data_IF_134204400173
#
_entry.id   IF_134204400173
#
_cell.length_a   1.000
_cell.length_b   1.000
_cell.length_c   1.000
_cell.angle_alpha   90.00
_cell.angle_beta   90.00
_cell.angle_gamma   90.00
#
_symmetry.space_group_name_H-M   'P 1'
#
loop_
_entity.id
_entity.type
_entity.pdbx_description
1 polymer ?
#
# COMPACT_ATOMS: atom_id res chain seq x y z
N UNK A 1 -10.89 38.56 6.58
CA UNK A 1 -10.15 38.15 5.19
C UNK A 1 -9.03 36.56 5.28
N UNK A 2 -9.97 35.69 4.62
CA UNK A 2 -9.57 34.40 4.93
C UNK A 2 -8.15 34.08 4.48
N UNK A 3 -7.42 33.36 5.13
CA UNK A 3 -6.89 32.48 4.87
C UNK A 3 -6.59 31.34 4.77
N UNK A 4 -6.40 31.42 3.00
CA UNK A 4 -6.76 29.26 2.72
C UNK A 4 -6.21 28.90 2.42
N UNK A 5 -6.58 27.84 3.37
CA UNK A 5 -5.73 26.47 3.62
C UNK A 5 -4.73 25.89 2.03
N UNK A 6 -3.49 25.57 2.27
CA UNK A 6 -3.09 24.48 1.39
C UNK A 6 -2.89 23.53 1.39
N UNK A 7 -3.17 22.82 0.33
CA UNK A 7 -3.54 21.29 0.92
C UNK A 7 -1.67 20.66 0.83
N UNK A 8 -1.91 20.13 1.99
CA UNK A 8 -0.47 19.14 2.33
C UNK A 8 -0.58 17.95 1.75
N UNK A 9 0.01 18.09 0.12
CA UNK A 9 0.22 16.79 -0.61
C UNK A 9 0.88 16.09 0.18
N UNK A 10 0.31 14.67 0.76
CA UNK A 10 1.08 13.49 1.71
C UNK A 10 1.58 12.28 0.28
N UNK A 11 2.50 12.37 0.39
CA UNK A 11 2.92 11.15 -0.06
C UNK A 11 3.33 9.81 -0.09
N UNK A 12 2.00 8.70 0.06
CA UNK A 12 2.62 7.52 0.10
C UNK A 12 3.77 6.46 -0.96
N UNK A 13 4.93 7.25 -0.60
CA UNK A 13 6.19 5.87 -1.88
C UNK A 13 6.62 5.58 -1.01
N UNK A 14 6.41 3.81 -0.52
CA UNK A 14 7.37 3.43 0.20
C UNK A 14 8.48 3.10 -0.04
N UNK A 15 9.15 4.59 0.02
CA UNK A 15 10.92 3.81 -0.20
C UNK A 15 11.29 3.56 0.87
N UNK A 16 11.83 2.48 0.76
CA UNK A 16 12.35 1.26 1.46
C UNK A 16 14.17 1.91 1.13
N UNK A 17 14.54 2.79 2.18
CA UNK A 17 15.74 3.31 1.98
C UNK A 17 17.08 2.11 2.30
N UNK A 18 17.76 2.03 0.86
CA UNK A 18 18.84 1.46 1.01
C UNK A 18 19.93 1.95 0.90
N UNK A 19 20.48 2.46 2.16
CA UNK A 19 22.16 3.99 2.09
C UNK A 19 22.96 3.22 1.03
N UNK A 20 23.63 4.00 0.39
CA UNK A 20 24.29 4.16 -0.41
C UNK A 20 25.22 5.37 -0.30
N UNK A 21 26.18 5.12 0.07
CA UNK A 21 26.97 6.79 0.34
C UNK A 21 27.68 7.22 -0.95
N UNK A 22 27.19 8.47 -1.31
CA UNK A 22 27.74 9.07 -2.24
C UNK A 22 27.76 10.45 -2.00
N UNK A 23 29.25 11.00 -2.37
CA UNK A 23 29.25 12.54 -2.07
C UNK A 23 28.65 13.41 -3.17
N UNK A 24 28.12 14.77 -2.96
CA UNK A 24 27.90 15.57 -3.38
C UNK A 24 28.14 16.22 -5.03
N UNK A 25 26.73 16.47 -5.59
CA UNK A 25 27.25 17.31 -6.43
C UNK A 25 26.04 18.43 -6.82
N UNK A 26 25.67 19.35 -6.11
CA UNK A 26 24.66 20.26 -6.74
C UNK A 26 24.56 20.86 -8.35
N UNK A 27 23.33 20.81 -9.16
CA UNK A 27 23.19 21.61 -10.10
C UNK A 27 21.46 22.09 -9.95
N UNK A 28 21.03 23.55 -10.19
CA UNK A 28 19.93 23.47 -10.40
C UNK A 28 19.17 23.64 -11.45
N UNK A 29 17.79 23.80 -11.32
CA UNK A 29 16.80 24.22 -12.65
C UNK A 29 16.02 23.04 -12.85
N UNK A 30 15.16 23.06 -12.27
CA UNK A 30 13.78 22.35 -12.90
C UNK A 30 12.33 23.55 -13.39
N UNK A 31 12.30 22.87 -14.75
CA UNK A 31 11.22 23.80 -15.13
C UNK A 31 10.27 22.84 -15.25
N UNK A 32 8.96 23.48 -14.98
CA UNK A 32 7.93 22.90 -15.14
C UNK A 32 7.55 21.94 -16.55
N UNK A 33 7.46 21.07 -17.17
CA UNK A 33 7.34 20.37 -18.19
C UNK A 33 6.18 19.44 -18.02
N UNK A 34 5.12 19.52 -18.65
CA UNK A 34 3.72 18.36 -18.63
C UNK A 34 4.51 17.21 -19.54
N UNK A 35 4.45 16.15 -18.94
CA UNK A 35 4.98 14.94 -19.78
C UNK A 35 4.21 14.89 -20.97
N UNK A 36 5.00 14.40 -21.86
CA UNK A 36 4.46 14.24 -23.25
C UNK A 36 3.46 13.25 -23.66
N UNK A 37 2.78 13.20 -24.81
CA UNK A 37 1.73 12.22 -24.96
C UNK A 37 2.98 10.63 -24.96
N UNK A 38 2.49 9.30 -24.42
CA UNK A 38 3.37 8.36 -24.75
C UNK A 38 4.03 7.92 -23.31
N UNK A 39 3.90 8.50 -22.15
CA UNK A 39 4.70 8.21 -21.65
C UNK A 39 4.41 7.17 -20.34
N UNK A 40 2.94 6.47 -20.57
CA UNK A 40 2.71 5.14 -19.70
C UNK A 40 1.61 4.39 -21.07
N UNK A 41 1.31 3.13 -20.59
CA UNK A 41 0.42 2.51 -21.32
C UNK A 41 -0.69 2.91 -21.11
N UNK A 42 -1.59 2.54 -21.96
CA UNK A 42 -3.07 3.41 -22.33
C UNK A 42 -3.84 2.06 -21.63
N UNK A 43 -4.89 2.23 -20.94
CA UNK A 43 -5.05 1.80 -20.06
C UNK A 43 -6.22 0.63 -20.80
N UNK A 44 -6.83 0.74 -21.69
CA UNK A 44 -7.77 0.10 -23.04
C UNK A 44 -6.26 -1.23 -23.26
N UNK A 45 -5.25 -1.05 -22.93
CA UNK A 45 -4.43 -2.10 -23.65
C UNK A 45 -3.93 -3.10 -22.79
N UNK A 46 -4.32 -2.96 -21.60
CA UNK A 46 -4.37 -3.70 -20.74
C UNK A 46 -5.10 -5.16 -20.90
N UNK A 47 -4.71 -6.18 -20.37
CA UNK A 47 -5.44 -7.14 -20.39
C UNK A 47 -6.51 -7.35 -19.30
N UNK A 48 -7.80 -7.36 -18.89
CA UNK A 48 -8.79 -7.09 -17.98
C UNK A 48 -9.02 -8.73 -17.58
N UNK A 49 -8.73 -9.15 -16.31
CA UNK A 49 -8.76 -10.34 -15.66
C UNK A 49 -9.92 -10.06 -14.34
N UNK A 50 -10.38 -11.34 -14.05
CA UNK A 50 -11.26 -11.45 -12.41
C UNK A 50 -10.76 -12.34 -11.59
N UNK A 51 -9.70 -12.00 -10.24
CA UNK A 51 -9.08 -12.82 -9.34
C UNK A 51 -10.39 -12.76 -7.96
N UNK A 52 -10.80 -13.76 -7.67
CA UNK A 52 -11.38 -13.71 -6.31
C UNK A 52 -12.65 -12.54 -5.97
N UNK A 53 -13.09 -11.87 -7.36
CA UNK A 53 -13.85 -10.80 -7.15
C UNK A 53 -13.05 -9.34 -7.15
N UNK A 54 -11.80 -9.26 -7.89
CA UNK A 54 -11.03 -8.31 -8.04
C UNK A 54 -11.00 -7.58 -9.14
N UNK A 55 -11.26 -6.66 -10.12
CA UNK A 55 -10.41 -6.75 -11.13
C UNK A 55 -9.33 -6.57 -10.98
N UNK A 56 -8.44 -7.54 -11.84
CA UNK A 56 -7.03 -7.18 -12.40
C UNK A 56 -6.68 -6.64 -14.06
N UNK A 57 -6.09 -5.84 -13.94
CA UNK A 57 -5.65 -5.06 -15.09
C UNK A 57 -3.69 -5.29 -15.39
N UNK A 58 -3.35 -6.75 -16.30
CA UNK A 58 -2.19 -6.77 -16.57
C UNK A 58 -1.44 -5.73 -17.85
N UNK A 59 -0.50 -5.41 -17.38
CA UNK A 59 0.25 -4.55 -18.36
C UNK A 59 0.64 -5.74 -19.58
N UNK A 60 0.47 -5.14 -21.13
CA UNK A 60 0.76 -5.89 -22.34
C UNK A 60 2.62 -6.21 -22.17
N UNK A 61 3.37 -5.44 -21.91
CA UNK A 61 4.75 -5.67 -21.97
C UNK A 61 5.51 -7.12 -20.77
N UNK A 62 4.15 -7.15 -20.02
CA UNK A 62 5.05 -9.04 -19.00
C UNK A 62 4.42 -9.66 -20.12
N UNK A 63 4.02 -9.93 -21.54
CA UNK A 63 4.04 -11.24 -22.46
C UNK A 63 5.35 -11.49 -23.03
N UNK A 64 6.07 -10.42 -22.89
CA UNK A 64 7.33 -10.45 -23.41
C UNK A 64 8.40 -11.72 -22.21
N UNK A 65 7.65 -11.76 -20.67
CA UNK A 65 8.44 -12.81 -19.84
C UNK A 65 7.12 -13.39 -19.30
N UNK A 66 6.70 -14.40 -20.05
CA UNK A 66 5.34 -15.12 -19.80
C UNK A 66 5.99 -16.25 -18.24
N UNK A 67 7.28 -16.19 -17.87
CA UNK A 67 7.43 -16.90 -16.65
C UNK A 67 7.21 -16.25 -15.75
N UNK A 68 7.91 -14.54 -15.35
CA UNK A 68 7.15 -13.81 -14.78
C UNK A 68 5.88 -13.29 -14.31
N UNK A 69 5.46 -13.24 -15.40
CA UNK A 69 4.01 -13.42 -15.88
C UNK A 69 2.78 -14.32 -15.05
N UNK A 70 3.13 -15.39 -15.56
CA UNK A 70 2.90 -16.55 -14.55
C UNK A 70 3.15 -16.81 -13.25
N UNK A 71 4.12 -16.87 -12.70
CA UNK A 71 4.95 -16.78 -11.12
C UNK A 71 3.31 -15.47 -10.46
N UNK A 72 3.87 -13.87 -11.17
CA UNK A 72 2.81 -12.87 -10.72
C UNK A 72 1.79 -13.51 -10.37
N UNK A 73 1.30 -13.53 -11.20
CA UNK A 73 -0.55 -14.00 -11.51
C UNK A 73 -0.84 -15.23 -10.92
N UNK A 74 0.01 -16.12 -10.06
CA UNK A 74 -0.12 -17.48 -9.44
C UNK A 74 0.08 -16.65 -8.29
N UNK A 75 1.29 -16.18 -7.62
CA UNK A 75 1.25 -15.43 -6.15
C UNK A 75 0.60 -14.61 -6.00
N UNK A 76 -0.02 -13.47 -6.53
CA UNK A 76 -1.16 -12.03 -6.74
C UNK A 76 -2.89 -13.17 -6.42
N UNK A 77 -3.08 -14.45 -7.00
CA UNK A 77 -4.04 -15.10 -6.55
C UNK A 77 -3.71 -16.01 -5.21
N UNK A 78 -3.40 -16.36 -4.89
CA UNK A 78 -3.03 -16.94 -3.62
C UNK A 78 -3.21 -15.61 -2.32
N UNK A 79 -2.31 -14.62 -2.65
CA UNK A 79 -2.80 -13.43 -1.55
C UNK A 79 -4.08 -12.90 -1.76
N UNK A 80 -4.85 -12.51 -2.90
CA UNK A 80 -6.34 -12.40 -2.99
C UNK A 80 -7.01 -13.49 -2.31
N UNK A 81 -6.86 -15.28 -2.32
CA UNK A 81 -7.33 -15.85 -1.54
C UNK A 81 -7.19 -16.19 0.06
N UNK A 82 -6.31 -15.77 -0.30
CA UNK A 82 -5.86 -15.49 1.44
C UNK A 82 -7.06 -14.41 2.52
N UNK A 83 -6.56 -13.26 1.29
CA UNK A 83 -7.78 -12.06 1.84
C UNK A 83 -8.67 -12.24 2.23
N UNK A 84 -9.47 -13.19 0.64
CA UNK A 84 -11.14 -13.76 1.07
C UNK A 84 -11.82 -14.45 2.06
N UNK A 85 -10.69 -15.08 2.57
CA UNK A 85 -10.67 -16.08 3.81
C UNK A 85 -10.78 -14.95 4.98
N UNK A 86 -10.17 -13.89 5.58
CA UNK A 86 -9.65 -13.13 6.28
C UNK A 86 -10.47 -12.06 6.74
N UNK A 87 -11.22 -11.54 5.92
CA UNK A 87 -11.76 -10.22 5.94
C UNK A 87 -13.08 -10.46 5.74
N UNK A 88 -14.03 -9.74 7.08
CA UNK A 88 -15.38 -9.23 7.06
C UNK A 88 -16.24 -9.39 5.54
N UNK A 89 -17.00 -9.76 5.24
CA UNK A 89 -17.97 -9.62 3.50
C UNK A 89 -18.07 -8.03 3.86
N UNK A 90 -18.82 -7.33 4.28
CA UNK A 90 -19.37 -6.10 4.37
C UNK A 90 -18.03 -5.46 3.73
N UNK A 91 -16.70 -5.46 3.99
CA UNK A 91 -15.43 -4.31 4.03
C UNK A 91 -15.00 -5.36 2.77
N UNK A 92 -14.88 -6.99 2.93
CA UNK A 92 -14.33 -7.62 1.76
C UNK A 92 -15.04 -6.87 0.49
N UNK A 93 -15.97 -6.63 0.09
CA UNK A 93 -16.94 -6.15 -1.20
C UNK A 93 -16.99 -5.49 -1.68
N UNK A 94 -16.49 -4.40 -0.27
CA UNK A 94 -15.96 -2.57 -0.17
C UNK A 94 -14.23 -2.72 -1.06
N UNK A 95 -13.85 -3.55 -0.42
CA UNK A 95 -12.01 -3.66 -1.22
C UNK A 95 -12.45 -4.09 -2.56
N UNK A 96 -13.16 -5.06 -3.09
CA UNK A 96 -13.40 -6.00 -3.99
C UNK A 96 -12.90 -4.51 -4.98
N UNK A 97 -14.11 -3.47 -4.76
CA UNK A 97 -14.39 -2.29 -5.89
C UNK A 97 -13.11 -2.03 -6.26
N UNK A 98 -11.68 -1.84 -5.23
CA UNK A 98 -10.29 -1.15 -6.21
C UNK A 98 -9.69 -2.13 -7.02
N UNK A 99 -9.33 -1.56 -7.83
CA UNK A 99 -8.90 -2.14 -9.26
C UNK A 99 -7.27 -2.73 -9.01
N UNK A 100 -6.71 -3.50 -9.46
CA UNK A 100 -5.85 -4.11 -9.19
C UNK A 100 -4.71 -4.01 -10.30
N UNK A 101 -3.62 -3.18 -10.30
CA UNK A 101 -2.72 -3.19 -11.80
C UNK A 101 -1.48 -4.00 -12.10
N UNK A 102 -0.93 -4.33 -13.08
CA UNK A 102 -0.08 -5.50 -12.75
C UNK A 102 1.34 -4.86 -13.50
N UNK A 103 1.83 -4.31 -13.26
CA UNK A 103 3.27 -3.89 -13.92
C UNK A 103 4.55 -4.32 -14.40
N UNK A 104 5.43 -4.76 -15.41
CA UNK A 104 6.52 -5.53 -15.51
C UNK A 104 7.39 -4.73 -14.46
N UNK A 105 7.82 -3.42 -15.01
CA UNK A 105 8.60 -2.35 -14.12
C UNK A 105 8.26 -1.12 -14.23
N UNK A 106 7.77 -0.56 -13.32
CA UNK A 106 7.31 1.01 -13.35
C UNK A 106 8.65 1.99 -11.90
N UNK A 107 9.56 2.24 -13.10
CA UNK A 107 10.45 3.17 -12.23
C UNK A 107 10.75 4.06 -10.82
N UNK A 108 9.21 4.30 -10.58
CA UNK A 108 8.78 5.02 -9.49
C UNK A 108 8.36 4.38 -8.53
N UNK A 109 7.60 3.21 -8.59
CA UNK A 109 7.27 2.29 -7.97
C UNK A 109 7.88 1.14 -7.56
N UNK A 110 8.54 0.94 -6.10
CA UNK A 110 9.84 0.09 -6.10
C UNK A 110 8.68 -1.31 -6.24
N UNK A 111 7.90 -1.66 -5.54
CA UNK A 111 7.01 -2.87 -5.44
C UNK A 111 5.91 -2.36 -5.89
N UNK A 112 4.85 -2.19 -4.80
CA UNK A 112 3.53 -1.92 -4.36
C UNK A 112 3.71 -0.63 -3.75
N UNK A 113 1.95 0.20 -4.35
CA UNK A 113 1.67 1.00 -3.84
C UNK A 113 -0.21 1.26 -4.00
N UNK A 114 -0.46 1.92 -3.32
CA UNK A 114 -1.72 2.66 -3.37
C UNK A 114 -1.99 3.80 -3.77
N UNK A 115 -2.50 4.11 -4.91
CA UNK A 115 -2.53 5.40 -5.55
C UNK A 115 -3.41 6.49 -5.43
N UNK A 116 -3.26 7.54 -4.42
CA UNK A 116 -4.38 8.41 -4.03
C UNK A 116 -4.85 10.09 -4.76
N UNK A 117 -3.80 10.04 -5.90
CA UNK A 117 -4.24 11.16 -6.31
C UNK A 117 -3.79 11.32 -8.03
N UNK A 118 -4.51 11.71 -8.73
CA UNK A 118 -4.25 12.25 -10.08
C UNK A 118 -3.29 13.38 -10.46
N UNK A 119 -3.31 13.74 -9.23
CA UNK A 119 -2.68 15.25 -9.30
C UNK A 119 -0.95 15.08 -9.00
N UNK A 120 -0.66 13.68 -8.26
CA UNK A 120 0.87 13.34 -8.51
C UNK A 120 0.63 12.48 -9.44
N UNK A 121 -0.27 11.54 -9.49
CA UNK A 121 0.40 10.48 -10.83
C UNK A 121 0.54 11.12 -12.76
N UNK A 122 -0.02 12.43 -12.78
CA UNK A 122 0.30 13.01 -13.73
C UNK A 122 1.45 13.74 -14.11
N UNK A 123 2.00 14.21 -13.13
CA UNK A 123 3.56 14.97 -13.22
C UNK A 123 4.78 13.96 -13.35
N UNK A 124 4.08 12.28 -12.71
CA UNK A 124 4.95 11.64 -12.39
C UNK A 124 5.21 10.51 -13.51
N UNK A 125 4.27 10.97 -14.44
CA UNK A 125 4.26 9.92 -15.46
C UNK A 125 3.63 8.72 -15.37
N UNK A 126 2.51 8.51 -14.27
CA UNK A 126 1.94 7.27 -14.30
C UNK A 126 0.66 7.88 -14.98
N UNK A 127 -0.41 6.42 -15.48
CA UNK A 127 -1.52 6.79 -15.80
C UNK A 127 -2.64 7.00 -15.09
N UNK A 128 -3.33 8.07 -15.11
CA UNK A 128 -4.53 9.02 -14.41
C UNK A 128 -5.15 7.79 -13.53
N UNK A 129 -5.64 7.15 -14.62
CA UNK A 129 -6.39 5.98 -14.62
C UNK A 129 -6.76 5.18 -13.20
N UNK A 130 -5.14 5.25 -12.48
CA UNK A 130 -5.07 4.21 -11.38
C UNK A 130 -4.80 4.94 -10.15
N UNK A 131 -5.86 6.65 -10.13
CA UNK A 131 -6.57 7.08 -9.21
C UNK A 131 -7.55 6.08 -8.28
N UNK A 132 -7.04 5.67 -6.75
CA UNK A 132 -7.69 4.95 -6.30
C UNK A 132 -7.78 3.80 -6.40
N UNK A 133 -6.57 3.25 -7.20
CA UNK A 133 -6.23 1.67 -7.17
C UNK A 133 -4.95 1.30 -6.62
N UNK A 134 -4.63 -0.11 -6.72
CA UNK A 134 -3.37 -0.80 -6.11
C UNK A 134 -3.11 -1.05 -7.57
N UNK A 135 -1.70 -0.71 -6.92
CA UNK A 135 -0.69 -1.38 -8.64
C UNK A 135 0.66 -2.07 -7.20
N UNK A 136 0.86 -3.27 -8.74
CA UNK A 136 2.33 -4.29 -8.31
C UNK A 136 3.13 -3.23 -9.71
N UNK A 137 3.74 -2.55 -8.74
CA UNK A 137 4.90 -1.35 -9.87
C UNK A 137 6.15 -2.07 -10.49
N UNK A 138 6.37 -3.21 -9.66
CA UNK A 138 7.39 -4.65 -10.13
C UNK A 138 6.84 -5.81 -9.56
N UNK A 139 6.89 -6.29 -10.79
CA UNK A 139 6.81 -7.66 -10.94
C UNK A 139 7.62 -8.84 -10.23
N UNK A 140 9.42 -8.47 -10.32
CA UNK A 140 9.97 -9.10 -9.56
C UNK A 140 9.75 -9.25 -8.54
N UNK A 141 10.17 -7.78 -8.19
CA UNK A 141 9.92 -7.08 -6.63
C UNK A 141 8.81 -7.57 -5.97
N UNK A 142 8.05 -8.01 -6.61
CA UNK A 142 6.54 -8.16 -5.42
C UNK A 142 6.63 -9.98 -5.39
N UNK A 143 7.29 -10.62 -6.21
CA UNK A 143 8.13 -11.82 -5.77
C UNK A 143 9.15 -12.03 -4.86
N UNK A 144 10.25 -11.14 -5.08
CA UNK A 144 10.99 -11.20 -3.90
C UNK A 144 10.72 -10.58 -2.52
N UNK A 145 9.70 -9.67 -2.29
CA UNK A 145 9.77 -8.69 -1.35
C UNK A 145 8.50 -9.50 -0.36
N UNK A 146 7.98 -10.47 -1.04
CA UNK A 146 6.34 -10.75 -0.20
C UNK A 146 6.64 -12.51 0.61
N UNK A 147 8.41 -12.38 0.63
CA UNK A 147 8.98 -13.39 0.94
C UNK A 147 8.98 -13.03 2.82
N UNK A 148 9.51 -11.78 2.36
CA UNK A 148 9.82 -11.24 3.62
C UNK A 148 7.99 -10.27 4.51
N UNK A 149 7.21 -9.61 3.33
CA UNK A 149 6.11 -9.04 3.70
C UNK A 149 5.23 -9.75 3.22
N UNK A 150 4.08 -10.74 3.58
CA UNK A 150 3.63 -12.10 3.10
C UNK A 150 1.94 -11.68 3.04
N UNK A 151 1.59 -10.45 3.64
CA UNK A 151 0.40 -9.72 3.83
C UNK A 151 0.74 -7.98 2.68
N UNK A 152 1.42 -7.73 2.12
CA UNK A 152 1.77 -6.84 1.23
C UNK A 152 0.52 -6.31 0.24
N UNK A 153 -0.14 -7.23 -0.09
CA UNK A 153 -1.29 -7.02 -0.82
C UNK A 153 -2.47 -6.39 0.08
N UNK A 154 -2.89 -7.04 1.13
CA UNK A 154 -3.92 -6.63 2.40
C UNK A 154 -3.40 -5.04 2.32
N UNK A 155 -1.68 -4.61 3.05
CA UNK A 155 -1.37 -3.54 3.51
C UNK A 155 -2.29 -2.60 2.37
N UNK A 156 -1.69 -2.85 0.87
CA UNK A 156 -2.31 -1.27 0.13
C UNK A 156 -3.70 -1.67 -0.14
N UNK A 157 -4.87 -2.61 0.08
CA UNK A 157 -5.93 -2.66 0.04
C UNK A 157 -6.55 -2.32 1.53
N UNK A 158 -5.73 -1.90 2.39
CA UNK A 158 -6.47 -1.00 3.83
C UNK A 158 -6.01 0.25 3.43
N UNK A 159 -4.99 0.41 2.57
CA UNK A 159 -5.06 1.88 2.29
C UNK A 159 -6.12 2.40 1.24
N UNK A 160 -6.65 1.57 0.51
CA UNK A 160 -7.68 1.72 -0.22
C UNK A 160 -8.89 1.76 0.80
N UNK A 161 -9.10 0.78 1.93
CA UNK A 161 -10.00 0.78 2.27
C UNK A 161 -10.03 2.05 3.45
N UNK A 162 -9.17 2.15 3.93
CA UNK A 162 -9.00 3.66 4.76
C UNK A 162 -9.62 4.82 4.42
N UNK A 163 -8.90 5.09 2.87
CA UNK A 163 -9.48 6.78 2.16
C UNK A 163 -10.63 6.42 1.25
N UNK A 164 -11.18 5.39 0.71
CA UNK A 164 -12.46 5.10 0.13
C UNK A 164 -13.73 4.80 0.95
N UNK A 165 -13.53 4.54 2.53
CA UNK A 165 -14.55 4.33 3.59
C UNK A 165 -14.80 5.16 4.42
N UNK A 166 -13.34 5.88 5.00
CA UNK A 166 -13.01 6.71 6.54
C UNK A 166 -12.39 7.88 6.03
N UNK A 167 -11.81 7.77 5.42
CA UNK A 167 -10.79 8.90 4.58
C UNK A 167 -9.63 9.05 5.86
N UNK A 168 -8.63 9.59 5.42
CA UNK A 168 -7.41 9.53 6.06
C UNK A 168 -6.78 10.76 7.29
N UNK A 169 -8.24 11.40 7.45
CA UNK A 169 -8.35 12.25 8.71
C UNK A 169 -9.37 12.18 9.74
N UNK A 170 -9.97 10.69 9.99
CA UNK A 170 -10.83 9.63 10.63
C UNK A 170 -10.30 10.11 11.64
N UNK A 171 -11.00 10.32 12.53
CA UNK A 171 -10.44 10.02 14.46
C UNK A 171 -10.16 9.10 15.11
N UNK A 172 -11.10 8.39 14.77
CA UNK A 172 -10.52 7.24 15.63
C UNK A 172 -9.24 6.68 14.98
N UNK A 173 -8.45 6.81 13.82
CA UNK A 173 -7.69 5.81 13.83
C UNK A 173 -6.27 6.96 13.47
N UNK A 174 -6.79 8.47 13.38
CA UNK A 174 -5.86 9.17 13.75
C UNK A 174 -5.42 8.97 15.71
N UNK A 175 -6.28 8.85 16.38
CA UNK A 175 -6.22 8.93 17.76
C UNK A 175 -5.56 7.50 18.66
N UNK A 176 -6.03 6.71 17.83
CA UNK A 176 -5.57 5.31 17.92
C UNK A 176 -3.79 5.09 17.58
N UNK A 177 -3.51 5.96 16.37
CA UNK A 177 -1.87 6.01 16.01
C UNK A 177 -1.16 7.11 16.90
N UNK A 178 -2.23 7.90 17.11
CA UNK A 178 -1.29 8.93 17.99
C UNK A 178 -1.16 8.71 19.70
N UNK A 179 -1.77 7.67 20.07
CA UNK A 179 -1.46 6.60 21.33
C UNK A 179 -0.06 5.89 21.41
N UNK A 180 -0.06 4.85 20.23
CA UNK A 180 0.93 4.78 19.60
C UNK A 180 2.55 5.15 20.10
N UNK A 181 2.26 6.70 19.02
CA UNK A 181 3.43 7.53 18.80
C UNK A 181 4.06 8.24 20.24
N UNK A 182 2.52 7.97 20.81
CA UNK A 182 3.22 8.89 22.72
C UNK A 182 3.34 7.67 23.76
N UNK A 183 3.35 6.38 23.18
CA UNK A 183 3.69 5.41 24.01
C UNK A 183 5.13 4.80 23.90
N UNK A 184 5.99 5.58 22.58
CA UNK A 184 7.33 5.10 22.45
C UNK A 184 7.84 4.05 22.32
N UNK A 185 6.82 3.00 22.86
CA UNK A 185 7.58 1.43 22.11
C UNK A 185 7.21 0.71 21.41
N UNK A 186 7.39 1.23 19.86
CA UNK A 186 7.17 1.24 18.46
C UNK A 186 8.29 1.56 17.86
N UNK A 187 9.19 2.81 18.82
CA UNK A 187 10.83 3.11 18.02
C UNK A 187 11.65 2.12 18.32
N UNK A 188 11.68 0.98 18.56
CA UNK A 188 12.38 -0.12 18.35
C UNK A 188 11.74 -1.25 18.72
N UNK A 189 11.28 -2.22 17.68
CA UNK A 189 10.98 -3.57 17.66
C UNK A 189 11.51 -4.15 16.79
N UNK A 190 11.05 -5.77 17.10
CA UNK A 190 12.10 -6.50 16.55
C UNK A 190 11.12 -6.37 14.63
N UNK A 191 12.41 -6.98 13.86
CA UNK A 191 11.74 -7.33 12.21
C UNK A 191 12.00 -8.32 11.80
N UNK A 192 11.10 -8.83 11.13
CA UNK A 192 11.78 -10.28 10.35
C UNK A 192 12.68 -10.53 9.51
N UNK A 193 14.02 -9.91 9.46
CA UNK A 193 15.03 -9.26 9.09
C UNK A 193 15.51 -10.54 10.79
N UNK A 194 15.35 -10.47 11.89
CA UNK A 194 15.83 -10.71 13.15
C UNK A 194 16.23 -9.52 13.60
N UNK A 195 16.63 -8.30 13.19
CA UNK A 195 17.11 -7.13 13.58
C UNK A 195 16.21 -6.39 14.71
N UNK A 196 16.54 -5.25 14.94
CA UNK A 196 15.16 -4.45 15.78
C UNK A 196 15.48 -2.83 14.50
N UNK A 197 14.45 -2.05 14.41
CA UNK A 197 14.21 -1.23 14.07
C UNK A 197 13.03 -0.80 14.32
N UNK A 198 12.71 1.00 13.67
CA UNK A 198 11.41 1.84 14.68
C UNK A 198 10.16 1.03 13.56
N UNK A 199 9.04 0.71 13.95
CA UNK A 199 8.68 0.32 13.30
C UNK A 199 7.34 1.07 12.20
N UNK A 200 7.36 1.08 11.19
CA UNK A 200 6.80 1.56 10.49
C UNK A 200 5.60 2.43 10.13
N UNK A 201 4.73 2.19 10.98
CA UNK A 201 3.45 2.37 11.49
C UNK A 201 3.48 3.27 12.27
N UNK A 202 4.79 3.96 12.81
CA UNK A 202 5.23 5.32 13.44
C UNK A 202 5.40 6.56 12.34
N UNK A 203 5.22 5.77 11.29
CA UNK A 203 5.37 7.26 9.97
C UNK A 203 4.40 7.82 9.61
N UNK A 204 2.94 7.34 9.81
CA UNK A 204 1.88 8.17 9.95
C UNK A 204 0.91 7.10 10.46
N UNK A 205 -0.72 7.58 10.38
CA UNK A 205 -2.30 7.47 10.73
C UNK A 205 -2.18 6.16 9.92
N UNK A 206 -1.49 6.21 8.40
CA UNK A 206 -2.40 5.61 7.11
C UNK A 206 -1.39 4.37 7.18
N UNK A 207 0.04 4.40 7.35
CA UNK A 207 1.11 3.37 8.10
C UNK A 207 0.58 2.28 8.51
N UNK A 208 0.16 3.01 10.36
CA UNK A 208 -0.31 2.22 11.41
C UNK A 208 -1.70 1.59 11.46
N UNK A 209 -2.11 2.06 10.37
CA UNK A 209 -4.09 1.20 10.10
C UNK A 209 -3.91 0.24 9.20
N UNK A 210 -2.23 0.03 8.28
CA UNK A 210 -2.09 -0.89 6.77
C UNK A 210 -1.74 -2.37 7.99
N UNK A 211 -0.24 -1.52 8.25
CA UNK A 211 0.19 -2.62 9.53
C UNK A 211 -0.25 -2.93 10.37
N UNK A 212 -1.13 -2.18 11.17
CA UNK A 212 -1.69 -3.10 12.38
C UNK A 212 -2.95 -4.32 11.20
N UNK A 213 -3.61 -3.63 10.46
CA UNK A 213 -4.54 -4.83 9.81
C UNK A 213 -3.80 -5.88 9.18
N UNK A 214 -2.55 -5.86 8.70
CA UNK A 214 -1.90 -7.00 8.50
C UNK A 214 -1.37 -7.95 9.65
N UNK A 215 -1.02 -7.14 10.96
CA UNK A 215 -0.86 -8.15 12.16
C UNK A 215 -1.99 -8.48 12.49
N UNK A 216 -3.68 -8.11 12.32
CA UNK A 216 -4.31 -8.70 12.60
C UNK A 216 -5.19 -9.79 11.95
N UNK A 217 -5.04 -9.67 10.69
CA UNK A 217 -5.41 -10.45 9.34
C UNK A 217 -4.59 -11.87 9.23
N UNK A 218 -3.17 -11.55 9.23
CA UNK A 218 -2.22 -12.41 8.99
C UNK A 218 -0.94 -12.00 9.70
N UNK A 219 0.29 -11.93 8.99
CA UNK A 219 1.35 -11.59 9.40
C UNK A 219 2.31 -10.66 9.27
N UNK A 220 2.66 -9.38 9.61
CA UNK A 220 3.10 -8.23 9.82
C UNK A 220 5.05 -8.56 9.70
N UNK A 221 5.93 -7.92 9.01
CA UNK A 221 7.30 -8.09 9.02
C UNK A 221 7.88 -7.28 10.15
N UNK A 222 7.26 -6.08 10.50
CA UNK A 222 7.41 -5.62 12.29
C UNK A 222 6.60 -6.20 13.14
N UNK A 223 7.29 -6.43 14.28
CA UNK A 223 6.55 -6.64 15.77
C UNK A 223 5.50 -5.82 16.17
N UNK A 224 4.56 -5.76 16.67
CA UNK A 224 4.03 -7.76 16.69
C UNK A 224 3.17 -7.96 15.36
N UNK A 225 3.79 -9.26 15.12
CA UNK A 225 3.91 -10.00 13.86
C UNK A 225 2.40 -10.05 13.49
N UNK A 226 1.50 -10.88 14.76
CA UNK A 226 0.52 -11.51 14.91
C UNK A 226 -0.30 -11.07 15.53
N UNK A 227 -1.62 -11.36 15.45
CA UNK A 227 -2.89 -11.38 16.13
C UNK A 227 -2.73 -11.42 17.84
N UNK A 228 -1.96 -12.45 18.08
CA UNK A 228 -1.96 -13.06 19.28
C UNK A 228 -0.71 -11.63 20.07
N UNK A 229 0.04 -11.43 19.57
CA UNK A 229 1.14 -10.39 19.81
C UNK A 229 0.52 -9.26 19.97
N UNK A 230 0.20 -8.71 19.18
CA UNK A 230 -1.00 -7.59 18.66
C UNK A 230 -1.91 -7.30 19.70
N UNK A 231 -2.72 -8.03 20.23
CA UNK A 231 -3.13 -7.98 21.33
C UNK A 231 -3.03 -7.88 22.82
N UNK A 232 -1.36 -7.86 23.19
CA UNK A 232 -0.96 -7.73 24.33
C UNK A 232 0.11 -6.29 24.02
N UNK A 233 0.43 -5.87 22.68
CA UNK A 233 1.31 -4.67 22.93
C UNK A 233 0.57 -3.71 22.55
N UNK A 234 -0.77 -4.10 21.63
CA UNK A 234 -1.35 -2.56 20.61
C UNK A 234 -2.57 -3.19 20.97
N UNK A 235 -3.72 -3.29 22.18
CA UNK A 235 -5.41 -3.77 22.61
C UNK A 235 -5.48 -2.55 21.38
N UNK A 236 -5.15 -1.52 21.93
CA UNK A 236 -6.38 -0.21 21.14
C UNK A 236 -6.26 -0.35 19.93
N UNK A 237 -5.36 -0.75 18.91
CA UNK A 237 -5.13 -1.44 17.45
C UNK A 237 -6.00 -2.30 17.47
N UNK A 238 -6.11 -3.26 18.06
CA UNK A 238 -6.87 -4.68 17.80
C UNK A 238 -8.42 -4.08 17.94
N UNK A 239 -9.13 -3.25 19.05
CA UNK A 239 -10.36 -2.35 19.23
C UNK A 239 -10.11 -1.22 17.38
N UNK A 240 -9.68 -0.87 17.25
CA UNK A 240 -9.76 -0.19 15.79
C UNK A 240 -10.18 -1.13 14.94
N UNK A 241 -9.35 -2.45 14.84
CA UNK A 241 -9.61 -2.83 13.76
C UNK A 241 -11.06 -3.87 13.57
N UNK A 242 -11.20 -4.06 15.11
CA UNK A 242 -12.68 -4.73 15.29
C UNK A 242 -13.61 -3.25 14.22
N UNK A 243 -13.73 -2.02 14.91
CA UNK A 243 -14.83 -1.29 15.09
C UNK A 243 -14.35 -0.59 13.38
N UNK A 244 -13.16 -0.82 12.69
CA UNK A 244 -13.25 -0.35 11.60
C UNK A 244 -14.10 -1.97 10.27
N UNK A 245 -13.14 -2.78 10.67
CA UNK A 245 -13.11 -3.88 9.58
C UNK A 245 -14.61 -5.10 9.67
N UNK A 246 -14.89 -4.85 11.30
CA UNK A 246 -16.18 -5.82 11.38
C UNK A 246 -17.44 -4.97 11.87
N UNK A 247 -17.33 -3.65 12.34
CA UNK A 247 -18.27 -3.22 12.39
C UNK A 247 -18.88 -2.23 10.94
N UNK A 248 -17.97 -2.94 10.18
CA UNK A 248 -18.57 -1.80 8.54
C UNK A 248 -19.14 -2.44 8.46
N UNK A 249 -21.10 -1.23 8.06
CA UNK A 249 -21.84 -1.57 7.42
C UNK A 249 -22.69 -0.78 6.30
N UNK A 250 -22.73 -1.59 5.43
CA UNK A 250 -23.07 -0.74 3.75
C UNK A 250 -24.56 -0.29 4.27
#
# INVERSE_FOLDING_TARGET
>A
MSLKNLPLLLIISSFILMQSHGLAHDDETSKDSKPAPGAYTPTADYQRLTMHGWPVLVNPALDEHPQLKADTLELLNDHLYRITRKIPQPALDRIREIEIWVELDMHKTACMCYHVSKGWLVPNGYNPDKEGTVEIGNSQAFLDWTQGQPWMVLHELAHGFHDKVYGYEHPGIKAAWQNKVDQGDYERVLHISGGTRKHYGLTNQMEYFAETTEAYFGCNDFHPFVKGELLKVDPKGVELIQSTWFDYRQ
#
